data_IF_792574629879
#
_entry.id   IF_792574629879
#
_cell.length_a   1.000
_cell.length_b   1.000
_cell.length_c   1.000
_cell.angle_alpha   90.00
_cell.angle_beta   90.00
_cell.angle_gamma   90.00
#
_symmetry.space_group_name_H-M   'P 1'
#
loop_
_entity.id
_entity.type
_entity.pdbx_description
1 polymer ?
#
# COMPACT_ATOMS: atom_id res chain seq x y z
N UNK A 1 26.56 3.53 9.18
CA UNK A 1 25.43 3.00 10.25
C UNK A 1 24.53 4.02 10.31
N UNK A 2 23.35 4.08 10.04
CA UNK A 2 22.07 5.39 10.46
C UNK A 2 21.60 5.09 12.03
N UNK A 3 21.57 6.22 12.71
CA UNK A 3 21.35 6.20 14.14
C UNK A 3 19.98 5.84 14.20
N UNK A 4 19.17 5.24 14.94
CA UNK A 4 17.95 5.52 14.89
C UNK A 4 17.13 6.81 15.63
N UNK A 5 16.03 7.10 15.05
CA UNK A 5 15.39 8.77 15.46
C UNK A 5 14.86 7.72 16.68
N UNK A 6 14.62 8.82 17.74
CA UNK A 6 13.80 8.64 18.39
C UNK A 6 12.61 9.15 18.55
N UNK A 7 11.66 9.40 19.39
CA UNK A 7 10.20 9.25 19.77
C UNK A 7 9.86 10.05 20.73
N UNK A 8 8.92 11.18 20.63
CA UNK A 8 8.47 11.25 22.33
C UNK A 8 7.46 10.58 22.03
N UNK A 9 7.38 10.36 23.74
CA UNK A 9 7.09 9.13 24.57
C UNK A 9 5.04 9.19 23.72
N UNK A 10 4.33 10.57 23.94
CA UNK A 10 2.76 10.55 23.43
C UNK A 10 3.03 9.97 22.13
N UNK A 11 4.31 10.67 20.99
CA UNK A 11 4.00 10.32 19.78
C UNK A 11 3.89 8.63 19.44
N UNK A 12 5.20 8.13 20.34
CA UNK A 12 5.18 6.61 20.14
C UNK A 12 4.18 5.80 20.43
N UNK A 13 3.60 6.55 22.01
CA UNK A 13 2.08 5.60 22.39
C UNK A 13 1.23 6.14 21.37
N UNK A 14 0.89 6.86 20.47
CA UNK A 14 -0.35 7.15 19.65
C UNK A 14 0.05 6.15 18.63
N UNK A 15 0.94 6.03 17.97
CA UNK A 15 1.89 5.12 16.90
C UNK A 15 1.11 3.83 17.04
N UNK A 16 1.49 3.42 18.39
CA UNK A 16 1.22 2.06 18.54
C UNK A 16 0.18 1.57 18.88
N UNK A 17 -1.06 2.71 19.42
CA UNK A 17 -2.00 2.51 19.69
C UNK A 17 -2.96 2.17 17.98
N UNK A 18 -2.77 3.44 17.01
CA UNK A 18 -3.00 2.96 16.07
C UNK A 18 -2.60 1.67 15.47
N UNK A 19 -1.83 1.14 15.95
CA UNK A 19 -1.15 -0.01 15.01
C UNK A 19 -1.95 -1.48 15.74
N UNK A 20 -2.39 -1.13 17.07
CA UNK A 20 -3.19 -2.03 17.83
C UNK A 20 -3.99 -2.63 17.66
N UNK A 21 -4.75 -2.80 16.21
CA UNK A 21 -6.08 -3.53 16.25
C UNK A 21 -6.00 -4.00 15.27
N UNK A 22 -6.60 -5.27 14.75
CA UNK A 22 -6.63 -6.30 13.31
C UNK A 22 -6.32 -5.44 12.26
N UNK A 23 -7.26 -5.32 11.97
CA UNK A 23 -7.56 -4.45 10.82
C UNK A 23 -6.58 -3.60 10.33
N UNK A 24 -6.25 -2.84 11.03
CA UNK A 24 -4.96 -1.70 10.64
C UNK A 24 -3.39 -2.09 10.81
N UNK A 25 -3.49 -3.53 12.15
CA UNK A 25 -2.37 -3.85 11.59
C UNK A 25 -1.90 -4.53 10.09
N UNK A 26 -2.89 -5.67 9.98
CA UNK A 26 -3.11 -5.81 8.58
C UNK A 26 -2.90 -4.88 7.44
N UNK A 27 -3.39 -3.97 7.52
CA UNK A 27 -3.57 -2.80 6.57
C UNK A 27 -1.93 -2.23 6.24
N UNK A 28 -1.34 -2.19 7.22
CA UNK A 28 0.22 -1.55 7.56
C UNK A 28 1.01 -2.80 7.18
N UNK A 29 0.99 -4.37 7.11
CA UNK A 29 1.25 -5.22 6.64
C UNK A 29 1.04 -5.13 5.11
N UNK A 30 -0.19 -5.11 4.54
CA UNK A 30 0.04 -4.98 3.12
C UNK A 30 0.34 -3.60 2.56
N UNK A 31 0.40 -2.19 3.00
CA UNK A 31 0.79 -1.38 2.40
C UNK A 31 2.71 -0.95 2.45
N UNK A 32 2.91 -2.16 3.54
CA UNK A 32 4.44 -2.35 3.00
C UNK A 32 5.21 -3.19 2.13
N UNK A 33 4.09 -3.72 1.24
CA UNK A 33 4.39 -4.65 0.75
C UNK A 33 3.88 -3.80 -1.25
N UNK A 34 2.68 -2.98 -1.12
CA UNK A 34 2.71 -2.44 -2.52
C UNK A 34 1.85 -1.55 -1.94
N UNK A 35 1.43 -0.02 -2.94
CA UNK A 35 0.56 1.03 -2.80
C UNK A 35 -0.91 0.73 -3.29
N UNK A 36 -1.91 0.27 -2.61
CA UNK A 36 -3.29 0.10 -2.95
C UNK A 36 -4.25 1.04 -2.71
N UNK A 37 -5.62 1.03 -3.50
CA UNK A 37 -6.55 1.97 -3.71
C UNK A 37 -7.14 1.29 -2.52
N UNK A 38 -8.25 1.93 -2.02
CA UNK A 38 -9.52 1.38 -1.25
C UNK A 38 -9.73 0.24 -1.60
N UNK A 39 -10.33 0.45 -2.66
CA UNK A 39 -11.38 -0.39 -3.51
C UNK A 39 -10.46 -1.73 -3.58
N UNK A 40 -9.17 -1.43 -3.43
CA UNK A 40 -8.44 -3.35 -3.62
C UNK A 40 -8.02 -3.70 -2.23
N UNK A 41 -8.06 -2.62 -1.53
CA UNK A 41 -7.87 -3.23 0.21
C UNK A 41 -9.20 -3.67 0.45
N UNK A 42 -10.27 -3.52 0.14
CA UNK A 42 -11.62 -3.44 0.55
C UNK A 42 -11.47 -4.92 0.18
N UNK A 43 -11.29 -5.52 -0.92
CA UNK A 43 -11.29 -6.60 -1.78
C UNK A 43 -10.46 -7.88 -0.54
N UNK A 44 -9.22 -7.45 -0.27
CA UNK A 44 -8.42 -8.03 0.22
C UNK A 44 -8.78 -8.14 1.60
N UNK A 45 -9.63 -7.38 2.14
CA UNK A 45 -9.49 -7.70 3.63
C UNK A 45 -11.05 -8.18 3.87
N UNK A 46 -11.75 -8.87 2.68
CA UNK A 46 -13.05 -9.02 2.79
C UNK A 46 -13.89 -8.01 3.98
N UNK A 47 -13.71 -6.60 3.74
CA UNK A 47 -14.45 -5.78 4.64
C UNK A 47 -15.38 -4.84 4.16
N UNK A 48 -16.34 -3.50 4.61
CA UNK A 48 -16.93 -3.17 3.75
C UNK A 48 -15.78 -1.63 3.63
N UNK A 49 -16.54 -0.99 2.55
CA UNK A 49 -15.53 0.04 1.92
C UNK A 49 -15.30 1.03 3.27
N UNK A 50 -16.68 1.18 3.71
CA UNK A 50 -16.69 2.96 5.07
C UNK A 50 -15.81 2.12 6.18
N UNK A 51 -15.80 1.14 6.57
CA UNK A 51 -15.24 0.69 7.50
C UNK A 51 -13.55 0.85 7.55
N UNK A 52 -13.18 -0.14 6.31
CA UNK A 52 -11.77 -0.04 5.72
C UNK A 52 -11.06 1.68 5.57
N UNK A 53 -11.97 2.50 5.26
CA UNK A 53 -11.66 3.99 5.21
C UNK A 53 -11.52 4.58 6.16
N UNK A 54 -12.43 4.23 7.42
CA UNK A 54 -12.08 4.79 8.63
C UNK A 54 -10.91 4.14 8.89
N UNK A 55 -10.52 3.30 8.64
CA UNK A 55 -9.26 2.44 9.55
C UNK A 55 -8.03 3.50 8.74
N UNK A 56 -8.03 3.44 7.60
CA UNK A 56 -7.47 4.23 6.92
C UNK A 56 -7.23 5.75 7.35
N UNK A 57 -7.98 6.46 7.60
CA UNK A 57 -8.00 7.79 8.28
C UNK A 57 -7.22 7.68 9.42
N UNK A 58 -7.20 7.01 10.03
CA UNK A 58 -7.00 7.10 11.97
C UNK A 58 -4.99 6.41 11.24
N UNK A 59 -4.94 5.54 10.32
CA UNK A 59 -3.68 5.52 10.21
C UNK A 59 -2.72 6.57 9.60
N UNK A 60 -3.86 7.60 8.24
CA UNK A 60 -3.11 8.59 7.97
C UNK A 60 -2.92 9.64 9.01
N UNK A 61 -3.72 9.58 9.71
CA UNK A 61 -3.68 10.90 11.02
C UNK A 61 -2.59 10.70 12.27
N UNK A 62 -2.49 9.01 12.13
CA UNK A 62 -1.30 8.45 13.57
C UNK A 62 0.07 8.94 12.41
N UNK A 63 0.01 8.96 10.94
CA UNK A 63 1.47 9.38 10.58
C UNK A 63 2.28 8.10 10.06
N UNK A 64 1.81 6.66 10.05
CA UNK A 64 2.13 5.51 9.66
C UNK A 64 1.23 5.36 8.28
N UNK A 65 0.60 5.89 7.58
CA UNK A 65 0.01 5.67 6.52
C UNK A 65 0.13 7.06 5.61
N UNK A 66 0.70 7.27 4.16
CA UNK A 66 0.40 8.44 3.42
C UNK A 66 -0.53 8.04 2.48
N UNK A 67 -1.60 9.05 1.99
CA UNK A 67 -1.99 8.83 0.57
C UNK A 67 -1.87 10.17 -0.25
N UNK A 68 -1.78 9.45 -1.26
CA UNK A 68 -1.40 10.00 -2.67
C UNK A 68 -2.28 10.24 -3.99
N UNK A 69 -2.57 10.99 -4.66
CA UNK A 69 -3.25 11.14 -5.84
C UNK A 69 -2.26 10.83 -7.06
N UNK A 70 -3.10 10.13 -7.98
CA UNK A 70 -2.70 9.57 -9.23
C UNK A 70 -3.93 9.98 -10.57
N UNK A 71 -3.78 10.97 -10.90
CA UNK A 71 -5.32 11.10 -11.66
C UNK A 71 -6.22 11.22 -10.82
N UNK A 72 -7.59 10.32 -11.22
CA UNK A 72 -8.24 10.13 -10.78
C UNK A 72 -8.57 8.97 -9.42
N UNK A 73 -7.61 8.39 -9.30
CA UNK A 73 -7.12 7.52 -8.11
C UNK A 73 -6.14 7.99 -7.11
N UNK A 74 -6.92 7.37 -5.46
CA UNK A 74 -6.50 7.80 -4.38
C UNK A 74 -5.46 6.28 -3.83
N UNK A 75 -4.36 7.00 -3.64
CA UNK A 75 -3.72 5.44 -2.87
C UNK A 75 -3.26 5.82 -1.92
N UNK A 76 -2.87 4.22 -0.95
CA UNK A 76 -2.43 4.35 0.21
C UNK A 76 -0.93 3.45 0.04
N UNK A 77 -0.27 4.26 1.04
CA UNK A 77 1.25 3.53 1.04
C UNK A 77 1.64 3.81 2.56
N UNK A 78 2.75 2.85 3.07
CA UNK A 78 3.13 2.91 4.43
C UNK A 78 4.35 4.35 4.01
N UNK A 79 3.97 5.01 5.88
CA UNK A 79 4.63 6.05 5.79
C UNK A 79 6.56 5.28 5.60
N UNK A 80 7.33 5.78 4.78
CA UNK A 80 8.97 5.60 5.02
C UNK A 80 9.76 6.32 5.21
N UNK A 81 9.64 7.05 6.33
CA UNK A 81 10.67 8.39 6.76
C UNK A 81 9.94 8.58 8.05
N UNK A 82 11.01 9.20 9.12
CA UNK A 82 11.03 9.16 10.17
C UNK A 82 11.26 8.34 11.74
N UNK A 83 11.40 8.51 12.77
CA UNK A 83 10.92 7.59 13.78
C UNK A 83 9.74 6.73 13.96
N UNK A 84 8.33 7.26 13.16
CA UNK A 84 7.07 6.31 13.30
C UNK A 84 7.08 5.76 11.99
N UNK A 85 8.02 5.58 10.83
CA UNK A 85 7.85 4.61 10.18
C UNK A 85 9.21 3.59 10.29
N UNK A 86 10.08 3.98 11.00
CA UNK A 86 10.95 2.89 11.66
C UNK A 86 10.56 2.20 12.82
N UNK A 87 9.70 2.82 13.68
CA UNK A 87 9.32 1.91 14.91
C UNK A 87 8.13 1.13 13.93
N UNK A 88 6.98 0.95 13.38
CA UNK A 88 6.64 0.19 12.49
C UNK A 88 7.07 -0.55 11.20
N UNK A 89 7.85 -0.19 10.71
CA UNK A 89 9.02 -1.16 10.50
C UNK A 89 9.32 -2.43 10.76
N UNK A 90 10.03 -1.85 12.03
CA UNK A 90 10.38 -3.53 12.74
C UNK A 90 9.34 -4.22 13.64
N UNK A 91 8.32 -3.77 13.65
CA UNK A 91 7.42 -4.37 14.19
C UNK A 91 6.56 -4.99 13.06
N UNK A 92 6.38 -4.66 11.47
CA UNK A 92 5.46 -5.06 10.20
C UNK A 92 6.89 -6.54 10.51
N UNK A 93 7.72 -6.27 9.90
CA UNK A 93 9.06 -7.01 9.83
C UNK A 93 9.15 -7.91 10.68
N UNK A 94 8.84 -8.39 11.92
CA UNK A 94 8.66 -9.43 12.55
C UNK A 94 7.46 -10.08 12.59
N UNK A 95 6.67 -9.81 11.93
CA UNK A 95 5.40 -10.35 11.63
C UNK A 95 5.63 -12.26 11.39
N UNK A 96 5.28 -13.13 11.09
CA UNK A 96 5.20 -14.60 10.85
C UNK A 96 4.91 -14.70 9.42
N UNK A 97 5.43 -14.55 8.39
CA UNK A 97 4.70 -14.47 7.51
C UNK A 97 3.61 -15.66 6.98
N UNK A 98 4.04 -16.74 7.68
CA UNK A 98 3.53 -18.22 7.74
C UNK A 98 1.59 -18.10 8.60
N UNK A 99 1.86 -16.87 8.93
CA UNK A 99 0.55 -16.58 10.00
C UNK A 99 -0.85 -16.79 9.19
N UNK A 100 -1.75 -17.33 9.30
CA UNK A 100 -2.67 -17.83 8.62
C UNK A 100 -3.38 -16.64 7.81
N UNK A 101 -3.70 -15.37 8.98
CA UNK A 101 -4.47 -14.15 8.47
C UNK A 101 -3.39 -13.65 7.70
N UNK A 102 -2.30 -13.50 7.88
CA UNK A 102 -1.28 -12.50 6.84
C UNK A 102 -1.08 -13.56 5.26
N UNK A 103 -0.78 -14.59 5.41
CA UNK A 103 -0.51 -15.56 4.67
C UNK A 103 -2.09 -15.65 3.61
N UNK A 104 -3.08 -15.24 4.28
CA UNK A 104 -4.17 -15.48 3.01
C UNK A 104 -4.54 -13.97 2.52
N UNK A 105 -4.37 -12.58 3.43
CA UNK A 105 -4.17 -11.60 2.84
C UNK A 105 -2.73 -11.20 1.67
N UNK A 106 -1.92 -12.11 1.96
CA UNK A 106 -0.98 -12.02 0.92
C UNK A 106 -1.21 -12.81 -0.34
N UNK A 107 -2.10 -13.70 -0.44
CA UNK A 107 -2.94 -14.51 -2.03
C UNK A 107 -3.66 -13.58 -2.43
N UNK A 108 -4.56 -12.68 -1.45
CA UNK A 108 -5.26 -11.85 -2.57
C UNK A 108 -4.61 -10.41 -2.51
N UNK A 109 -3.61 -9.96 -2.02
CA UNK A 109 -2.97 -9.08 -2.64
C UNK A 109 -2.37 -9.61 -3.72
N UNK A 110 -2.03 -11.15 -3.63
CA UNK A 110 -1.04 -11.40 -5.77
C UNK A 110 -2.47 -11.61 -6.54
N UNK A 111 -3.29 -11.59 -6.24
CA UNK A 111 -4.82 -12.14 -7.20
C UNK A 111 -4.72 -10.79 -7.83
N UNK A 112 -5.00 -9.43 -6.91
CA UNK A 112 -5.14 -8.01 -6.80
C UNK A 112 -3.94 -7.73 -8.01
N UNK A 113 -2.59 -8.08 -7.83
CA UNK A 113 -1.47 -7.28 -8.68
C UNK A 113 -1.69 -7.95 -10.14
N UNK A 114 -2.08 -9.82 -10.07
CA UNK A 114 -2.22 -10.29 -11.05
C UNK A 114 -2.93 -9.39 -12.06
N UNK A 115 -3.96 -9.15 -11.47
CA UNK A 115 -5.35 -8.58 -11.96
C UNK A 115 -5.27 -7.24 -12.72
N UNK A 116 -4.05 -6.20 -12.04
CA UNK A 116 -3.29 -5.33 -12.33
C UNK A 116 -2.50 -5.01 -13.40
N UNK A 117 -1.74 -6.59 -13.37
CA UNK A 117 -1.38 -6.91 -14.99
C UNK A 117 -1.79 -6.83 -15.84
N UNK A 118 -3.17 -8.07 -16.04
CA UNK A 118 -4.22 -8.73 -16.60
C UNK A 118 -4.67 -7.60 -17.62
N UNK A 119 -5.48 -6.55 -16.58
CA UNK A 119 -5.84 -5.06 -16.68
C UNK A 119 -5.10 -4.38 -18.15
N UNK A 120 -3.39 -4.58 -17.60
CA UNK A 120 -2.90 -3.72 -18.53
C UNK A 120 -2.21 -4.15 -19.73
N UNK A 121 -2.30 -5.41 -19.10
CA UNK A 121 -1.97 -5.74 -21.06
C UNK A 121 -3.17 -5.75 -21.97
N UNK A 122 -3.87 -6.37 -21.27
CA UNK A 122 -5.21 -5.49 -22.21
C UNK A 122 -5.60 -4.55 -22.82
N UNK A 123 -5.34 -3.44 -21.78
CA UNK A 123 -5.12 -2.36 -22.01
C UNK A 123 -4.12 -1.89 -23.71
N UNK A 124 -3.09 -2.09 -23.21
CA UNK A 124 -1.70 -2.43 -24.51
C UNK A 124 -2.20 -3.22 -25.40
N UNK A 125 -2.81 -4.10 -25.50
CA UNK A 125 -3.55 -5.09 -26.90
C UNK A 125 -4.26 -3.88 -27.49
N UNK A 126 -5.30 -3.77 -26.43
CA UNK A 126 -6.40 -2.77 -27.11
C UNK A 126 -5.95 -1.53 -28.26
N UNK A 127 -4.84 -0.53 -27.62
CA UNK A 127 -4.46 0.47 -28.25
C UNK A 127 -2.89 0.35 -28.99
N UNK A 128 -2.72 -0.92 -29.23
CA UNK A 128 -1.70 -1.21 -29.86
C UNK A 128 -1.22 -0.41 -31.02
N UNK A 129 -2.24 -0.36 -32.09
CA UNK A 129 -2.12 0.56 -33.48
C UNK A 129 -2.14 1.84 -33.17
N UNK A 130 -2.83 2.27 -32.11
CA UNK A 130 -2.51 3.70 -31.97
C UNK A 130 -1.13 4.16 -31.11
N UNK A 131 -0.83 3.24 -30.02
CA UNK A 131 0.61 3.49 -29.66
C UNK A 131 1.76 3.15 -31.02
N UNK A 132 1.88 2.25 -31.88
CA UNK A 132 2.30 2.22 -32.72
C UNK A 132 2.73 3.38 -33.49
N UNK A 133 1.58 4.44 -33.89
CA UNK A 133 1.30 5.92 -34.46
C UNK A 133 1.81 6.50 -33.67
N UNK A 134 1.66 6.75 -32.52
CA UNK A 134 2.50 7.72 -31.94
C UNK A 134 4.13 7.41 -31.21
N UNK A 135 4.69 6.13 -31.51
CA UNK A 135 5.94 5.90 -31.37
C UNK A 135 6.45 6.60 -32.56
N UNK A 136 5.71 6.10 -33.87
CA UNK A 136 6.42 6.67 -34.59
C UNK A 136 6.89 8.07 -35.12
N UNK A 137 5.84 8.88 -34.77
CA UNK A 137 5.74 10.56 -34.20
C UNK A 137 6.70 11.02 -33.82
N UNK A 138 7.45 10.42 -32.80
CA UNK A 138 8.35 10.92 -31.75
C UNK A 138 9.74 10.44 -31.45
N UNK A 139 10.92 10.93 -31.19
CA UNK A 139 12.05 10.43 -31.01
C UNK A 139 12.24 8.81 -30.09
N UNK A 140 12.31 7.98 -30.84
CA UNK A 140 12.61 6.59 -30.52
C UNK A 140 13.19 6.46 -28.87
N UNK A 141 12.86 6.09 -28.03
CA UNK A 141 13.18 5.89 -26.88
C UNK A 141 14.67 5.11 -26.83
N UNK A 142 15.23 5.55 -26.03
CA UNK A 142 16.85 5.12 -26.09
C UNK A 142 16.94 4.38 -24.71
N UNK A 143 16.83 3.40 -24.80
CA UNK A 143 16.56 2.43 -23.75
C UNK A 143 17.36 1.21 -23.56
#
# INVERSE_FOLDING_TARGET
MTPRETLPFEIALAALEAAAEPTRLRLLALLSEAELTVTELTAILGQSQPRVSRHLKLLVEAGLVDRHREGAWAFFRRADRGGRAQLLQDVVGRLDPGDPVLSGDRRRLDAVRAERVQQAAHYFARHAPEWDRIRSLHVPESR
#
